data_IF_478697187067
#
_entry.id   IF_478697187067
#
_cell.length_a   1.000
_cell.length_b   1.000
_cell.length_c   1.000
_cell.angle_alpha   90.00
_cell.angle_beta   90.00
_cell.angle_gamma   90.00
#
_symmetry.space_group_name_H-M   'P 1'
#
loop_
_entity.id
_entity.type
_entity.pdbx_description
1 polymer ?
#
# COMPACT_ATOMS: atom_id res chain seq x y z
N UNK A 1 -12.38 0.88 -3.42
CA UNK A 1 -12.98 0.07 -2.20
C UNK A 1 -12.51 0.44 -1.08
N UNK A 2 -11.19 -0.10 -0.60
CA UNK A 2 -10.38 0.14 0.71
C UNK A 2 -9.72 1.94 0.64
N UNK A 3 -11.26 2.98 0.50
CA UNK A 3 -10.34 4.32 0.72
C UNK A 3 -11.66 5.19 1.26
N UNK A 4 -11.15 5.26 2.61
CA UNK A 4 -11.81 6.12 3.95
C UNK A 4 -12.32 7.38 3.12
N UNK A 5 -11.33 7.98 2.28
CA UNK A 5 -11.68 9.38 1.64
C UNK A 5 -12.91 8.83 -0.09
N UNK A 6 -13.39 7.90 -0.21
CA UNK A 6 -14.31 7.56 -1.31
C UNK A 6 -15.52 7.78 -0.61
N UNK A 7 -16.35 8.57 -1.52
CA UNK A 7 -17.63 9.55 -1.03
C UNK A 7 -18.29 8.10 -0.43
N UNK A 8 -18.90 7.21 -0.01
CA UNK A 8 -19.64 5.79 0.68
C UNK A 8 -19.12 5.98 1.82
N UNK A 9 -17.50 5.81 2.22
CA UNK A 9 -16.74 5.48 3.43
C UNK A 9 -16.82 6.87 3.97
N UNK A 10 -16.59 8.26 3.62
CA UNK A 10 -16.53 9.46 4.06
C UNK A 10 -18.04 10.06 4.37
N UNK A 11 -19.27 9.51 3.53
CA UNK A 11 -20.15 9.55 4.14
C UNK A 11 -20.84 8.85 5.41
N UNK A 12 -19.99 7.78 5.43
CA UNK A 12 -20.63 6.73 6.80
C UNK A 12 -19.40 6.77 7.79
N UNK A 13 -18.64 7.71 7.73
CA UNK A 13 -17.36 8.02 8.53
C UNK A 13 -17.30 7.63 9.97
N UNK A 14 -18.60 7.69 10.22
CA UNK A 14 -19.08 8.02 11.59
C UNK A 14 -19.53 6.27 12.15
N UNK A 15 -20.07 5.84 11.56
CA UNK A 15 -20.30 4.66 11.30
C UNK A 15 -19.12 3.50 12.12
N UNK A 16 -20.23 2.52 13.50
CA UNK A 16 -19.23 1.63 14.08
C UNK A 16 -19.10 0.57 13.40
N UNK A 17 -18.55 -0.10 13.55
CA UNK A 17 -18.13 -1.89 12.85
C UNK A 17 -19.34 -2.27 13.28
N UNK A 18 -19.96 -3.09 12.81
CA UNK A 18 -21.37 -3.76 12.84
C UNK A 18 -21.28 -5.17 12.88
N UNK A 19 -20.09 -6.42 12.81
CA UNK A 19 -19.91 -7.24 13.45
C UNK A 19 -19.33 -7.52 14.26
N UNK A 20 -19.29 -8.21 15.20
CA UNK A 20 -18.23 -8.64 16.32
C UNK A 20 -16.79 -9.64 15.17
N UNK A 21 -15.70 -8.91 14.81
CA UNK A 21 -15.15 -9.76 14.20
C UNK A 21 -14.06 -10.21 15.30
N UNK A 22 -13.85 -10.32 16.79
CA UNK A 22 -13.27 -10.66 17.50
C UNK A 22 -13.52 -12.36 17.62
N UNK A 23 -15.03 -12.79 17.36
CA UNK A 23 -15.65 -14.18 17.62
C UNK A 23 -15.21 -14.93 16.19
N UNK A 24 -14.86 -13.76 14.91
CA UNK A 24 -14.15 -14.70 13.71
C UNK A 24 -12.86 -15.17 13.42
N UNK A 25 -12.22 -13.59 13.86
CA UNK A 25 -10.43 -14.30 14.07
C UNK A 25 -9.93 -14.72 15.14
N UNK A 26 -10.71 -14.61 16.79
CA UNK A 26 -10.29 -13.80 17.53
C UNK A 26 -9.73 -13.20 18.38
N UNK A 27 -9.87 -12.51 19.61
CA UNK A 27 -8.96 -10.95 19.85
C UNK A 27 -7.64 -11.10 19.47
N UNK A 28 -8.05 -9.82 19.18
CA UNK A 28 -6.14 -8.86 18.41
C UNK A 28 -5.93 -9.47 17.18
N UNK A 29 -6.85 -11.00 16.61
CA UNK A 29 -6.53 -11.21 14.93
C UNK A 29 -7.00 -10.33 13.99
N UNK A 30 -7.95 -9.58 14.19
CA UNK A 30 -8.79 -9.08 13.11
C UNK A 30 -7.76 -8.48 11.87
N UNK A 31 -8.20 -8.12 10.89
CA UNK A 31 -7.20 -7.78 9.66
C UNK A 31 -7.31 -5.88 10.16
N UNK A 32 -8.52 -5.54 10.35
CA UNK A 32 -9.27 -4.10 10.28
C UNK A 32 -9.39 -3.98 11.97
N UNK A 33 -9.25 -2.72 12.37
CA UNK A 33 -9.55 -2.03 13.77
C UNK A 33 -9.87 -0.71 13.53
N UNK A 34 -11.18 -0.42 13.95
CA UNK A 34 -11.36 1.56 14.34
C UNK A 34 -10.11 1.91 15.11
N UNK A 35 -9.77 2.99 14.84
CA UNK A 35 -8.67 3.37 16.05
C UNK A 35 -9.89 3.74 17.40
N UNK A 36 -9.03 3.03 18.49
CA UNK A 36 -9.53 3.22 20.09
C UNK A 36 -9.31 4.89 20.20
N UNK A 37 -10.48 5.52 20.37
CA UNK A 37 -10.98 6.61 21.03
C UNK A 37 -9.30 7.62 21.72
N UNK A 38 -9.36 8.00 20.67
CA UNK A 38 -8.00 9.15 21.64
C UNK A 38 -8.92 10.82 20.81
N UNK A 39 -10.09 10.87 21.12
CA UNK A 39 -10.84 11.91 20.87
C UNK A 39 -11.00 12.72 19.79
N UNK A 40 -10.30 12.22 18.52
CA UNK A 40 -9.95 12.87 17.25
C UNK A 40 -10.18 11.72 16.17
N UNK A 41 -10.07 10.91 16.08
CA UNK A 41 -10.33 9.94 14.58
C UNK A 41 -11.45 8.95 14.92
N UNK A 42 -12.47 9.53 13.19
CA UNK A 42 -13.48 8.89 12.59
C UNK A 42 -13.15 7.29 12.39
N UNK A 43 -14.27 6.77 13.19
CA UNK A 43 -14.36 4.87 12.99
C UNK A 43 -14.18 4.07 11.44
N UNK A 44 -15.02 4.83 10.90
CA UNK A 44 -15.14 4.07 9.42
C UNK A 44 -15.67 2.51 9.82
N UNK A 45 -16.18 2.52 10.49
CA UNK A 45 -16.48 1.01 11.13
C UNK A 45 -17.22 0.16 9.64
N UNK A 46 -17.23 0.79 8.66
CA UNK A 46 -17.87 -0.08 7.40
C UNK A 46 -17.06 -0.03 6.41
N UNK A 47 -15.63 0.80 6.38
CA UNK A 47 -14.18 0.03 5.81
C UNK A 47 -13.79 -1.21 6.88
N UNK A 48 -13.65 -0.99 8.02
CA UNK A 48 -13.28 -2.10 8.60
C UNK A 48 -14.11 -3.39 8.56
N UNK A 49 -15.10 -3.44 8.39
CA UNK A 49 -16.59 -4.38 8.37
C UNK A 49 -15.79 -5.18 6.67
N UNK A 50 -15.67 -3.99 6.16
CA UNK A 50 -15.44 -4.49 4.38
C UNK A 50 -13.90 -5.33 4.61
N UNK A 51 -13.02 -4.63 5.11
CA UNK A 51 -11.45 -5.23 5.09
C UNK A 51 -11.64 -6.61 5.98
N UNK A 52 -11.99 -6.70 7.15
CA UNK A 52 -12.22 -7.53 7.73
C UNK A 52 -12.85 -8.90 7.13
N UNK A 53 -14.12 -8.37 6.35
CA UNK A 53 -15.16 -9.72 5.45
C UNK A 53 -13.77 -10.05 4.07
N UNK A 54 -13.39 -9.02 3.67
CA UNK A 54 -12.27 -9.49 2.90
C UNK A 54 -11.19 -10.55 3.28
N UNK A 55 -10.43 -10.38 4.48
CA UNK A 55 -9.55 -11.39 5.15
C UNK A 55 -10.90 -13.07 5.58
N UNK A 56 -11.56 -12.75 5.67
CA UNK A 56 -12.49 -14.06 5.99
C UNK A 56 -12.61 -15.07 4.97
N UNK A 57 -12.70 -13.86 3.82
CA UNK A 57 -12.87 -14.72 2.30
C UNK A 57 -11.52 -15.23 2.04
N UNK A 58 -10.33 -15.03 2.45
CA UNK A 58 -9.38 -15.42 2.19
C UNK A 58 -8.62 -14.60 1.20
N UNK A 59 -8.90 -13.20 1.47
CA UNK A 59 -8.14 -12.22 0.22
C UNK A 59 -6.82 -11.77 0.36
N UNK A 60 -6.27 -11.97 1.86
CA UNK A 60 -5.14 -11.61 1.82
C UNK A 60 -3.74 -13.23 1.84
N UNK A 61 -4.29 -13.91 1.79
CA UNK A 61 -3.67 -15.44 1.50
C UNK A 61 -3.88 -15.41 -0.02
N UNK A 62 -4.57 -14.57 -0.81
CA UNK A 62 -4.74 -14.62 -2.35
C UNK A 62 -3.45 -13.59 -3.14
N UNK A 63 -3.90 -12.47 -2.15
CA UNK A 63 -2.67 -11.57 -2.44
C UNK A 63 -1.53 -11.92 -2.33
N UNK A 64 -1.25 -12.23 -1.06
CA UNK A 64 0.36 -13.17 -0.80
C UNK A 64 0.73 -14.14 -1.95
N UNK A 65 0.02 -15.31 -2.34
CA UNK A 65 0.01 -16.04 -3.19
C UNK A 65 0.40 -14.88 -4.07
N UNK A 66 -0.55 -14.24 -4.85
CA UNK A 66 -0.12 -13.38 -6.47
C UNK A 66 0.82 -12.45 -5.99
N UNK A 67 1.82 -12.20 -5.08
CA UNK A 67 2.91 -10.99 -4.70
C UNK A 67 4.14 -11.95 -4.70
N UNK A 68 4.01 -13.18 -4.46
CA UNK A 68 5.10 -14.08 -4.54
C UNK A 68 4.80 -15.18 -5.50
N UNK A 69 4.28 -14.61 -6.70
CA UNK A 69 4.46 -15.21 -8.28
C UNK A 69 5.97 -14.84 -9.08
N UNK A 70 6.54 -15.27 -9.75
CA UNK A 70 8.09 -14.87 -10.04
C UNK A 70 7.30 -13.73 -11.62
N UNK A 71 5.96 -14.31 -12.20
CA UNK A 71 5.54 -13.35 -13.49
C UNK A 71 4.76 -12.24 -12.81
N UNK A 72 4.69 -11.73 -11.64
CA UNK A 72 3.25 -10.63 -11.34
C UNK A 72 4.42 -9.64 -11.82
N UNK A 73 3.68 -8.55 -12.69
CA UNK A 73 4.08 -7.13 -13.19
C UNK A 73 4.06 -6.43 -12.13
N UNK A 74 4.98 -5.05 -12.34
CA UNK A 74 5.10 -4.05 -11.48
C UNK A 74 3.96 -3.16 -11.09
N UNK A 75 2.81 -2.82 -12.24
CA UNK A 75 1.92 -2.49 -12.55
C UNK A 75 0.88 -3.46 -11.44
N UNK A 76 0.88 -4.46 -11.72
CA UNK A 76 -0.09 -5.68 -10.18
C UNK A 76 0.28 -5.28 -9.28
N UNK A 77 1.42 -5.10 -8.90
CA UNK A 77 1.87 -5.43 -7.69
C UNK A 77 1.36 -3.96 -6.99
N UNK A 78 1.98 -2.73 -7.78
CA UNK A 78 1.10 -1.66 -7.69
C UNK A 78 -0.15 -1.50 -7.26
N UNK A 79 -0.80 -1.78 -8.07
CA UNK A 79 -2.49 -1.76 -8.08
C UNK A 79 -2.87 -2.88 -6.92
N UNK A 80 -1.99 -3.83 -6.35
CA UNK A 80 -2.66 -5.04 -4.88
C UNK A 80 -2.03 -4.14 -3.90
N UNK A 81 -1.03 -3.31 -3.72
CA UNK A 81 -0.48 -2.70 -2.55
C UNK A 81 -1.20 -1.18 -2.32
N UNK A 82 -1.59 -0.15 -3.67
CA UNK A 82 -2.70 0.71 -3.13
C UNK A 82 -3.48 0.67 -2.23
N UNK A 83 -4.20 -0.19 -2.48
CA UNK A 83 -6.17 0.03 -1.77
C UNK A 83 -5.14 -0.31 -0.05
N UNK A 84 -4.41 -0.76 0.37
CA UNK A 84 -3.98 -1.19 1.42
C UNK A 84 -3.20 0.24 2.01
N UNK A 85 -2.70 0.65 1.19
CA UNK A 85 -1.70 2.30 1.89
C UNK A 85 -2.51 2.82 2.18
N UNK A 86 -3.90 3.16 1.13
CA UNK A 86 -4.53 4.25 1.29
C UNK A 86 -5.55 3.98 2.87
N UNK A 87 -6.18 3.04 2.79
CA UNK A 87 -6.53 2.72 4.67
C UNK A 87 -5.54 1.86 5.59
N UNK A 88 -4.69 2.47 5.25
CA UNK A 88 -3.40 1.54 6.42
C UNK A 88 -3.70 2.00 7.71
N UNK A 89 -4.58 3.25 7.96
CA UNK A 89 -4.46 3.78 9.35
C UNK A 89 -5.57 3.06 9.79
N UNK A 90 -6.74 1.96 9.62
CA UNK A 90 -7.46 1.12 10.24
C UNK A 90 -6.64 -0.19 10.03
N UNK A 91 -5.64 -0.62 8.99
CA UNK A 91 -5.18 -1.87 9.56
C UNK A 91 -4.26 -2.27 10.52
N UNK A 92 -4.50 -3.59 11.36
CA UNK A 92 -4.04 -3.99 12.24
C UNK A 92 -2.54 -4.01 11.93
N UNK A 93 -1.52 -3.70 12.21
CA UNK A 93 -0.21 -3.70 12.00
C UNK A 93 0.15 -5.02 12.71
N UNK A 94 0.30 -5.75 13.73
CA UNK A 94 0.37 -7.11 14.60
C UNK A 94 -0.41 -8.18 13.74
N UNK A 95 -1.56 -8.02 12.19
CA UNK A 95 -1.62 -9.30 11.98
C UNK A 95 -1.09 -8.50 10.24
N UNK A 96 -1.29 -7.86 9.79
CA UNK A 96 -1.14 -7.23 8.40
C UNK A 96 0.00 -6.79 8.20
N UNK A 97 1.01 -6.50 8.99
CA UNK A 97 2.41 -5.95 8.47
C UNK A 97 3.31 -7.26 8.68
N UNK A 98 3.45 -8.32 9.06
CA UNK A 98 4.08 -9.36 8.69
C UNK A 98 3.32 -9.72 7.38
N UNK A 99 2.56 -9.68 6.70
CA UNK A 99 1.61 -9.94 5.14
C UNK A 99 2.42 -9.35 4.42
N UNK A 100 2.67 -7.77 4.37
CA UNK A 100 3.09 -7.18 3.57
C UNK A 100 4.46 -6.80 3.45
N UNK A 101 5.05 -7.06 4.84
CA UNK A 101 6.56 -6.81 5.18
C UNK A 101 7.45 -6.99 3.82
N UNK A 102 7.54 -8.25 2.95
CA UNK A 102 7.49 -8.88 2.14
C UNK A 102 7.97 -8.54 0.94
N UNK A 103 6.76 -8.03 0.46
CA UNK A 103 6.49 -6.83 -0.66
C UNK A 103 7.45 -5.94 -0.61
N UNK A 104 7.00 -5.26 0.74
CA UNK A 104 7.93 -3.88 1.07
C UNK A 104 9.08 -3.37 0.63
N UNK A 105 9.88 -4.28 1.31
CA UNK A 105 11.14 -4.41 1.58
C UNK A 105 11.85 -5.15 0.08
N UNK A 106 11.31 -6.17 -0.94
CA UNK A 106 11.29 -6.70 -2.09
C UNK A 106 11.42 -5.52 -2.96
N UNK A 107 10.38 -4.81 -2.79
CA UNK A 107 9.88 -3.74 -4.16
C UNK A 107 11.08 -2.42 -3.77
N UNK A 108 11.61 -1.70 -2.11
CA UNK A 108 11.96 -0.99 -2.37
C UNK A 108 13.56 -1.75 -3.04
N UNK A 109 14.15 -2.46 -2.81
CA UNK A 109 15.22 -3.31 -3.29
C UNK A 109 15.29 -3.28 -4.58
N UNK A 110 13.92 -3.77 -5.11
CA UNK A 110 14.00 -3.49 -6.58
C UNK A 110 14.17 -2.40 -7.31
N UNK A 111 13.59 -1.22 -6.66
CA UNK A 111 13.91 -0.02 -7.15
C UNK A 111 15.51 0.88 -6.92
N UNK A 112 15.95 0.13 -5.81
CA UNK A 112 17.76 0.51 -5.58
C UNK A 112 18.40 0.30 -6.64
N UNK A 113 18.02 -1.13 -7.07
CA UNK A 113 18.68 -2.10 -7.96
C UNK A 113 18.43 -1.48 -9.30
N UNK A 114 17.53 -0.80 -9.95
CA UNK A 114 17.77 0.01 -11.22
C UNK A 114 18.60 0.91 -11.55
N UNK A 115 18.79 0.49 -12.37
CA UNK A 115 20.01 0.46 -13.35
C UNK A 115 19.85 1.92 -14.59
N UNK A 116 20.88 2.97 -14.78
CA UNK A 116 20.72 3.65 -16.10
C UNK A 116 20.05 2.75 -17.39
N UNK A 117 20.55 1.73 -17.65
CA UNK A 117 20.12 0.99 -18.63
C UNK A 117 18.88 0.55 -18.83
N UNK A 118 18.13 0.29 -17.95
CA UNK A 118 16.74 -0.16 -17.19
C UNK A 118 15.44 0.97 -17.87
N UNK A 119 16.29 2.21 -17.52
CA UNK A 119 15.18 3.28 -17.58
C UNK A 119 14.40 3.86 -18.95
N UNK A 120 14.78 2.85 -19.80
CA UNK A 120 13.89 2.97 -20.58
C UNK A 120 12.83 2.25 -20.91
N UNK A 121 12.43 1.25 -20.31
CA UNK A 121 11.71 -0.11 -19.49
C UNK A 121 10.38 0.69 -19.49
N UNK A 122 9.24 0.21 -20.29
CA UNK A 122 7.95 0.94 -19.65
C UNK A 122 7.35 0.20 -18.31
N UNK A 123 7.62 -0.49 -17.90
CA UNK A 123 7.30 -1.06 -16.80
C UNK A 123 7.60 -0.10 -15.64
N UNK A 124 8.66 0.45 -15.68
CA UNK A 124 9.12 1.74 -15.00
C UNK A 124 8.37 2.68 -14.48
N UNK A 125 7.75 2.53 -15.17
CA UNK A 125 5.95 3.55 -15.41
C UNK A 125 5.83 3.62 -14.26
N UNK A 126 5.32 2.59 -13.79
CA UNK A 126 4.56 2.08 -12.32
C UNK A 126 5.33 2.31 -11.15
N UNK A 127 6.78 2.57 -11.42
CA UNK A 127 7.60 2.64 -9.34
C UNK A 127 7.02 3.72 -8.85
N UNK A 128 6.72 5.29 -9.49
CA UNK A 128 6.33 6.60 -8.84
C UNK A 128 4.89 5.87 -8.03
N UNK A 129 3.66 5.41 -8.53
CA UNK A 129 2.74 5.18 -8.31
C UNK A 129 3.46 4.06 -6.93
N UNK A 130 3.50 2.75 -7.47
CA UNK A 130 4.17 1.96 -6.28
C UNK A 130 4.90 2.33 -5.40
N UNK A 131 5.79 3.18 -4.98
CA UNK A 131 6.49 3.71 -4.22
C UNK A 131 5.36 4.70 -3.11
N UNK A 132 4.58 5.37 -3.90
CA UNK A 132 3.45 6.11 -3.21
C UNK A 132 2.84 5.39 -2.18
N UNK A 133 2.28 4.42 -2.74
CA UNK A 133 1.68 3.41 -1.91
C UNK A 133 2.64 2.52 -0.61
N UNK A 134 3.48 2.20 -0.93
CA UNK A 134 4.38 1.61 0.19
C UNK A 134 4.75 2.57 1.05
N UNK A 135 4.64 3.79 0.74
CA UNK A 135 5.13 5.15 1.60
C UNK A 135 4.25 4.65 2.75
N UNK A 136 2.74 4.95 1.85
CA UNK A 136 1.40 5.15 3.23
C UNK A 136 1.63 3.64 3.89
N UNK A 137 1.85 3.05 3.69
CA UNK A 137 2.26 1.33 4.48
C UNK A 137 3.21 2.32 5.72
N UNK A 138 4.16 2.10 5.41
CA UNK A 138 5.63 2.17 5.86
C UNK A 138 5.31 3.30 6.81
N UNK A 139 4.34 4.32 6.85
CA UNK A 139 3.84 5.36 7.77
C UNK A 139 3.31 4.97 8.94
N UNK A 140 2.14 3.63 8.40
CA UNK A 140 1.56 2.84 9.63
C UNK A 140 2.85 1.98 9.85
N UNK A 141 3.66 1.18 9.62
CA UNK A 141 3.95 -0.17 9.68
C UNK A 141 5.71 -0.05 10.15
N UNK A 142 6.19 0.40 9.26
CA UNK A 142 7.39 1.12 9.20
C UNK A 142 8.10 2.31 9.26
N UNK A 143 7.90 3.62 10.51
CA UNK A 143 8.14 4.80 9.85
C UNK A 143 9.69 5.24 9.35
N UNK A 144 10.20 4.60 10.37
CA UNK A 144 11.73 4.72 9.98
C UNK A 144 12.34 4.34 8.25
N UNK A 145 11.46 3.56 7.73
CA UNK A 145 11.65 3.87 6.01
C UNK A 145 11.04 4.69 5.50
N UNK A 146 10.32 5.75 5.59
CA UNK A 146 9.43 6.66 4.72
C UNK A 146 10.35 7.41 4.62
N UNK A 147 11.34 8.18 5.13
CA UNK A 147 12.60 8.81 4.27
C UNK A 147 13.16 8.63 3.21
N UNK A 148 13.36 6.95 3.49
CA UNK A 148 14.38 6.20 2.75
C UNK A 148 13.65 5.82 1.48
N UNK A 149 12.16 5.55 1.78
CA UNK A 149 11.01 5.43 0.70
C UNK A 149 11.10 6.98 -0.57
N UNK A 150 10.70 8.34 0.05
CA UNK A 150 11.15 9.52 -0.41
C UNK A 150 12.12 9.97 -1.37
N UNK A 151 13.25 9.81 -0.65
CA UNK A 151 15.02 9.59 -1.16
C UNK A 151 14.79 8.91 -2.22
N UNK A 152 14.60 7.70 -2.55
CA UNK A 152 14.27 6.40 -3.65
C UNK A 152 13.59 6.95 -4.45
N UNK A 153 12.30 7.94 -4.16
CA UNK A 153 11.23 8.11 -5.37
C UNK A 153 12.02 9.70 -5.98
N UNK A 154 12.36 10.15 -4.99
CA UNK A 154 13.36 11.51 -5.68
C UNK A 154 14.58 11.38 -6.41
N UNK A 155 14.99 10.41 -5.82
CA UNK A 155 16.20 9.91 -6.81
C UNK A 155 16.27 8.80 -8.29
N UNK A 156 15.20 8.16 -8.30
CA UNK A 156 14.71 7.69 -9.33
C UNK A 156 13.80 8.46 -10.56
N UNK A 157 13.69 9.32 -9.80
CA UNK A 157 12.72 10.72 -10.88
C UNK A 157 14.13 11.45 -11.34
N UNK A 158 14.68 12.17 -10.30
CA UNK A 158 16.31 12.64 -11.33
C UNK A 158 16.85 11.97 -12.24
N UNK A 159 17.31 10.63 -12.00
CA UNK A 159 17.63 9.74 -12.93
C UNK A 159 16.72 9.54 -13.88
N UNK A 160 15.35 9.40 -13.96
CA UNK A 160 14.67 9.34 -15.56
C UNK A 160 14.78 10.78 -15.99
N UNK A 161 14.92 11.64 -15.21
CA UNK A 161 15.15 13.00 -16.01
C UNK A 161 16.48 13.52 -16.40
N UNK A 162 17.47 12.58 -16.09
CA UNK A 162 18.62 12.94 -16.71
C UNK A 162 18.95 11.66 -17.71
N UNK A 163 18.45 10.53 -17.65
CA UNK A 163 18.30 9.58 -18.61
C UNK A 163 19.00 10.16 -20.35
N UNK A 164 19.34 10.00 -21.23
CA UNK A 164 19.36 10.00 -22.44
C UNK A 164 17.86 10.03 -23.29
N UNK A 165 16.84 8.53 -22.41
CA UNK A 165 15.97 8.37 -23.26
C UNK A 165 14.61 9.74 -22.76
N UNK A 166 14.04 9.56 -24.11
CA UNK A 166 12.60 10.58 -24.08
C UNK A 166 11.57 9.78 -23.25
N UNK A 167 11.18 8.83 -23.26
CA UNK A 167 10.03 8.04 -22.61
C UNK A 167 10.71 8.33 -21.03
N UNK A 168 11.13 7.93 -20.74
CA UNK A 168 12.05 8.15 -19.18
C UNK A 168 11.36 9.72 -19.04
N UNK A 169 12.64 10.10 -19.25
CA UNK A 169 12.03 11.53 -18.77
C UNK A 169 10.52 12.35 -18.69
N UNK A 170 9.73 11.99 -20.06
CA UNK A 170 8.41 12.16 -20.32
C UNK A 170 7.08 11.47 -19.05
N UNK A 171 7.77 10.27 -18.55
CA UNK A 171 7.53 9.59 -17.78
C UNK A 171 7.76 10.64 -16.21
N UNK A 172 8.75 11.23 -15.95
CA UNK A 172 9.32 11.74 -14.72
C UNK A 172 8.71 13.07 -14.82
N UNK A 173 8.41 13.66 -15.78
CA UNK A 173 7.62 14.86 -15.89
C UNK A 173 6.70 15.04 -15.29
N UNK A 174 5.51 13.62 -15.88
CA UNK A 174 4.26 13.74 -15.36
C UNK A 174 3.78 13.30 -13.81
N UNK A 175 5.00 13.30 -12.83
CA UNK A 175 4.63 13.42 -11.54
C UNK A 175 4.93 14.50 -10.99
N UNK A 176 5.74 15.84 -11.23
CA UNK A 176 5.76 17.34 -10.46
C UNK A 176 4.79 17.77 -10.89
#
# INVERSE_FOLDING_TARGET
AFNPDNEYHFKNRMKVCQRNWAEVFGEGNMHAVSPMSTFQKEPHGWLVDLVNRFAELGGFSAIQSKLNSEDIELGAISALVQPFGVCAEYLNSSVVQPMLDPVIHKMIKYVQNVEEKDLKDKRLVSIPELLSGIKLLCMRFQPDLVTAVDDLRLDILLRMLKSPHFSAKMNSLKEV
#
